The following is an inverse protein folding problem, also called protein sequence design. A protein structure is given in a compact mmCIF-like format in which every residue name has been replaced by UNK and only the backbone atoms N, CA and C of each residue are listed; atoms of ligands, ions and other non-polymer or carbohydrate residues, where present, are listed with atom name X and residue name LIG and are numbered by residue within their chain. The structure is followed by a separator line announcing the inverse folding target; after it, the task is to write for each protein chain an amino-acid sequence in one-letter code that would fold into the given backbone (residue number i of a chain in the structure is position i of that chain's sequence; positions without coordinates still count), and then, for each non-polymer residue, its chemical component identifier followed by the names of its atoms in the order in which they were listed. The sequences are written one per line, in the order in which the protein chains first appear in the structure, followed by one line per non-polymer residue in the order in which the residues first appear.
data_IF_125035025571
#
_entry.id   IF_125035025571
#
_cell.length_a   1.000
_cell.length_b   1.000
_cell.length_c   1.000
_cell.angle_alpha   90.00
_cell.angle_beta   90.00
_cell.angle_gamma   90.00
#
_symmetry.space_group_name_H-M   'P 1'
#
loop_
_entity.id
_entity.type
_entity.pdbx_description
1 polymer ?
#
# COMPACT_ATOMS: atom_id res chain seq x y z
N UNK A 1 8.80 -8.75 24.10
CA UNK A 1 8.91 -9.18 23.08
C UNK A 1 7.94 -10.79 22.41
N UNK A 2 7.87 -11.47 23.72
CA UNK A 2 6.98 -12.54 23.74
C UNK A 2 5.53 -12.59 23.47
N UNK A 3 5.51 -11.14 24.32
CA UNK A 3 3.96 -11.32 24.59
C UNK A 3 3.32 -10.36 23.14
N UNK A 4 3.96 -9.86 22.33
CA UNK A 4 3.65 -9.01 21.28
C UNK A 4 3.71 -10.07 19.64
N UNK A 5 4.13 -11.04 19.84
CA UNK A 5 4.40 -11.81 19.07
C UNK A 5 3.18 -13.15 19.51
N UNK A 6 2.49 -13.11 20.46
CA UNK A 6 1.83 -13.83 21.05
C UNK A 6 0.36 -13.02 20.05
N UNK A 7 0.30 -11.97 20.31
CA UNK A 7 -0.92 -11.21 20.37
C UNK A 7 -1.21 -11.15 19.02
N UNK A 8 -0.11 -10.44 17.71
CA UNK A 8 0.09 -10.91 16.44
C UNK A 8 0.02 -12.37 15.98
N UNK A 9 -0.03 -13.84 16.51
CA UNK A 9 -0.44 -14.75 16.06
C UNK A 9 -1.92 -15.01 16.62
N UNK A 10 -2.17 -14.15 17.81
CA UNK A 10 -3.74 -14.30 17.96
C UNK A 10 -4.83 -13.62 17.21
N UNK A 11 -4.37 -12.45 16.34
CA UNK A 11 -4.70 -12.05 15.20
C UNK A 11 -5.15 -12.02 13.86
N UNK A 12 -3.74 -12.64 13.38
CA UNK A 12 -3.59 -13.41 12.53
C UNK A 12 -4.24 -14.64 12.44
N UNK A 13 -4.96 -15.49 13.81
CA UNK A 13 -5.45 -16.29 13.92
C UNK A 13 -7.21 -16.11 13.36
N UNK A 14 -7.40 -14.96 13.95
CA UNK A 14 -8.68 -14.00 13.41
C UNK A 14 -9.15 -14.03 12.45
N UNK A 15 -7.67 -13.60 11.93
CA UNK A 15 -7.93 -12.81 10.68
C UNK A 15 -7.97 -14.22 9.63
N UNK A 16 -7.96 -15.13 9.76
CA UNK A 16 -8.35 -16.74 8.92
C UNK A 16 -9.64 -16.82 9.33
N UNK A 17 -10.14 -16.59 9.93
CA UNK A 17 -12.04 -16.73 10.44
C UNK A 17 -12.52 -15.82 10.35
N UNK A 18 -12.35 -14.64 9.77
CA UNK A 18 -12.62 -13.21 9.51
C UNK A 18 -14.19 -13.50 9.31
N UNK A 19 -14.94 -14.50 8.15
CA UNK A 19 -16.15 -14.80 8.42
C UNK A 19 -16.94 -15.12 9.71
N UNK A 20 -16.13 -15.10 11.06
CA UNK A 20 -16.88 -15.51 11.69
C UNK A 20 -17.31 -13.99 12.90
N UNK A 21 -16.66 -12.90 12.22
CA UNK A 21 -17.15 -11.61 12.45
C UNK A 21 -17.69 -10.77 12.12
N UNK A 22 -18.59 -9.66 12.72
CA UNK A 22 -19.73 -9.06 11.93
C UNK A 22 -18.63 -7.71 11.39
N UNK A 23 -18.70 -6.73 11.15
CA UNK A 23 -17.96 -6.09 9.82
C UNK A 23 -17.56 -5.18 11.16
N UNK A 24 -17.59 -4.39 12.23
CA UNK A 24 -17.09 -3.34 13.66
C UNK A 24 -16.34 -3.83 14.10
N UNK A 25 -16.60 -5.61 14.39
CA UNK A 25 -15.55 -6.52 15.25
C UNK A 25 -14.24 -6.51 13.89
N UNK A 26 -14.60 -6.98 12.99
CA UNK A 26 -13.24 -6.95 11.85
C UNK A 26 -12.17 -6.02 11.47
N UNK A 27 -13.09 -4.44 11.72
CA UNK A 27 -12.40 -3.63 11.34
C UNK A 27 -11.59 -3.09 12.74
N UNK A 28 -11.91 -3.73 13.89
CA UNK A 28 -11.17 -3.22 15.33
C UNK A 28 -9.81 -4.34 15.09
N UNK A 29 -10.13 -5.64 14.57
CA UNK A 29 -9.28 -6.71 14.63
C UNK A 29 -8.43 -6.21 13.43
N UNK A 30 -9.18 -5.77 12.41
CA UNK A 30 -7.95 -5.03 10.95
C UNK A 30 -6.84 -4.09 11.96
N UNK A 31 -7.76 -2.66 12.43
CA UNK A 31 -6.74 -1.35 13.07
C UNK A 31 -6.10 -2.09 14.06
N UNK A 32 -6.12 -3.41 15.14
CA UNK A 32 -4.99 -4.07 16.00
C UNK A 32 -3.75 -4.93 15.12
N UNK A 33 -4.14 -5.04 13.81
CA UNK A 33 -3.19 -6.05 13.31
C UNK A 33 -2.52 -4.79 12.38
N UNK A 34 -3.39 -4.00 11.99
CA UNK A 34 -2.33 -2.86 10.79
C UNK A 34 -0.61 -1.78 11.70
N UNK A 35 -1.32 -1.85 13.06
CA UNK A 35 -0.02 -1.59 13.69
C UNK A 35 1.38 -2.29 13.83
N UNK A 36 1.27 -3.61 13.79
CA UNK A 36 2.27 -4.21 13.30
C UNK A 36 3.17 -4.38 12.29
N UNK A 37 2.91 -4.58 11.31
CA UNK A 37 3.73 -4.62 10.17
C UNK A 37 3.54 -2.70 9.57
N UNK A 38 3.12 -1.65 10.27
CA UNK A 38 3.15 -0.57 9.88
C UNK A 38 4.03 0.41 11.09
N UNK A 39 3.67 -0.13 12.49
CA UNK A 39 4.43 1.16 13.48
C UNK A 39 5.53 0.16 14.30
N UNK A 40 5.25 -1.16 14.54
CA UNK A 40 6.48 -1.72 14.97
C UNK A 40 6.97 -2.86 14.18
N UNK A 41 8.73 -1.94 13.96
CA UNK A 41 9.41 -2.97 13.42
C UNK A 41 9.82 -4.09 14.14
N UNK A 42 9.72 -5.39 13.81
CA UNK A 42 10.50 -7.12 14.56
C UNK A 42 10.76 -7.58 13.38
N UNK A 43 12.29 -8.36 13.05
CA UNK A 43 12.44 -9.26 12.72
C UNK A 43 11.39 -10.52 13.14
N UNK A 44 11.31 -10.60 14.61
CA UNK A 44 10.60 -11.46 15.17
C UNK A 44 8.96 -11.73 14.22
N UNK A 45 8.58 -11.07 13.56
CA UNK A 45 7.50 -10.83 12.78
C UNK A 45 7.15 -11.32 11.66
N UNK A 46 8.50 -11.26 10.64
CA UNK A 46 8.96 -12.01 9.41
C UNK A 46 7.85 -13.49 9.37
N UNK A 47 7.86 -14.38 10.09
CA UNK A 47 6.89 -15.66 9.89
C UNK A 47 5.40 -15.95 9.78
N UNK A 48 4.78 -14.60 10.39
CA UNK A 48 3.61 -14.17 10.37
C UNK A 48 3.87 -13.29 8.94
N UNK A 49 4.53 -12.28 8.79
CA UNK A 49 4.01 -11.32 7.72
C UNK A 49 4.63 -11.07 6.52
N UNK A 50 5.38 -12.76 6.58
CA UNK A 50 5.39 -13.02 5.08
C UNK A 50 4.80 -13.89 4.67
N UNK A 51 3.48 -14.45 5.39
CA UNK A 51 2.59 -15.38 5.11
C UNK A 51 1.47 -14.69 3.80
N UNK A 52 1.63 -15.41 2.98
CA UNK A 52 0.94 -14.82 1.71
C UNK A 52 -0.58 -15.44 1.97
N UNK A 53 -1.01 -16.26 2.13
CA UNK A 53 -2.25 -16.72 2.31
C UNK A 53 -3.17 -16.00 3.23
N UNK A 54 -2.55 -15.39 4.27
CA UNK A 54 -2.95 -14.04 4.92
C UNK A 54 -3.18 -13.04 4.76
N UNK A 55 -2.09 -12.44 3.43
CA UNK A 55 -2.36 -11.43 2.59
C UNK A 55 -3.94 -11.44 1.97
N UNK A 56 -4.12 -12.99 1.19
CA UNK A 56 -5.07 -13.21 0.42
C UNK A 56 -6.57 -12.97 1.51
N UNK A 57 -6.21 -13.42 2.60
CA UNK A 57 -7.43 -13.33 3.47
C UNK A 57 -8.16 -11.89 3.50
N UNK A 58 -6.59 -10.96 3.67
CA UNK A 58 -6.90 -9.19 4.04
C UNK A 58 -7.17 -9.02 2.81
N UNK A 59 -7.02 -8.93 1.52
CA UNK A 59 -7.81 -9.19 -0.12
C UNK A 59 -9.30 -9.88 0.00
N UNK A 60 -9.88 -10.45 0.72
CA UNK A 60 -11.11 -11.27 0.47
C UNK A 60 -11.97 -10.15 1.42
N UNK A 61 -10.83 -9.88 2.91
CA UNK A 61 -11.81 -8.85 3.78
C UNK A 61 -12.50 -7.60 2.99
N UNK A 62 -11.40 -7.22 2.58
CA UNK A 62 -11.44 -6.16 1.57
C UNK A 62 -11.91 -6.08 0.66
N UNK A 63 -11.83 -6.88 -0.24
CA UNK A 63 -13.44 -7.04 -1.63
C UNK A 63 -14.70 -7.07 -0.69
N UNK A 64 -14.81 -7.90 0.06
CA UNK A 64 -16.08 -7.88 1.08
C UNK A 64 -16.82 -6.73 1.79
N UNK A 65 -15.99 -5.82 2.01
CA UNK A 65 -16.03 -4.80 2.85
C UNK A 65 -15.92 -3.61 1.95
N UNK A 66 -16.09 -3.45 0.72
CA UNK A 66 -15.09 -2.47 -0.34
C UNK A 66 -16.14 -1.26 -0.12
N UNK A 67 -17.45 -1.18 0.90
CA UNK A 67 -17.63 0.54 1.36
C UNK A 67 -17.02 1.55 2.51
N UNK A 68 -16.16 0.29 3.57
CA UNK A 68 -15.60 0.64 4.36
C UNK A 68 -13.92 0.70 4.42
N UNK A 69 -14.47 2.20 4.09
CA UNK A 69 -12.96 2.97 3.58
C UNK A 69 -11.78 2.74 4.87
N UNK A 70 -12.15 2.72 6.16
CA UNK A 70 -11.39 2.30 6.92
C UNK A 70 -10.78 0.98 7.36
N UNK A 71 -11.74 -0.01 7.08
CA UNK A 71 -10.87 -0.94 6.54
C UNK A 71 -9.89 -1.27 5.73
N UNK A 72 -10.38 -0.96 4.34
CA UNK A 72 -9.63 -1.13 3.05
C UNK A 72 -8.34 0.07 3.00
N UNK A 73 -8.23 1.05 4.18
CA UNK A 73 -7.15 1.93 4.49
C UNK A 73 -6.22 0.85 5.58
N UNK A 74 -6.94 0.38 6.51
CA UNK A 74 -5.82 -0.73 7.46
C UNK A 74 -5.20 -1.64 6.29
N UNK A 75 -6.47 -2.06 5.63
CA UNK A 75 -5.38 -3.52 4.82
C UNK A 75 -4.75 -3.24 3.74
N UNK A 76 -4.80 -2.00 2.53
CA UNK A 76 -3.47 -1.16 1.94
C UNK A 76 -2.64 -1.34 2.76
N UNK A 77 -2.36 -0.09 4.02
CA UNK A 77 -1.12 -0.47 4.92
C UNK A 77 -0.65 -1.53 5.39
N UNK A 78 -1.20 -2.75 5.62
CA UNK A 78 -0.35 -3.94 6.48
C UNK A 78 -0.06 -4.76 5.44
N UNK A 79 -0.44 -4.67 4.17
CA UNK A 79 0.06 -5.43 2.83
C UNK A 79 1.08 -4.69 2.07
N UNK A 80 0.81 -3.69 1.95
CA UNK A 80 2.25 -2.46 1.38
C UNK A 80 3.26 -2.75 2.14
N UNK A 81 3.38 -2.20 3.46
CA UNK A 81 4.18 -2.80 4.85
C UNK A 81 4.68 -4.11 4.98
N UNK A 82 4.07 -5.19 4.79
CA UNK A 82 4.21 -6.52 4.74
C UNK A 82 5.00 -6.79 3.54
N UNK A 83 4.65 -6.31 2.26
CA UNK A 83 6.00 -6.26 1.30
C UNK A 83 7.26 -5.88 1.33
N UNK A 84 7.01 -3.97 1.77
CA UNK A 84 8.74 -3.94 1.70
C UNK A 84 9.18 -4.36 2.64
N UNK A 85 8.93 -4.08 3.82
CA UNK A 85 9.23 -4.15 5.31
C UNK A 85 9.30 -5.96 5.72
N UNK A 86 8.87 -6.57 5.33
CA UNK A 86 9.07 -7.87 5.55
C UNK A 86 9.23 -9.07 5.00
N UNK A 87 9.24 -8.20 3.43
CA UNK A 87 9.92 -9.39 1.99
C UNK A 87 8.46 -10.28 1.73
N UNK A 88 6.96 -9.88 2.34
CA UNK A 88 6.31 -10.78 1.69
C UNK A 88 5.98 -10.98 -0.01
N UNK A 89 6.36 -12.08 -0.36
CA UNK A 89 5.88 -12.55 -2.02
C UNK A 89 4.74 -12.42 -2.24
N UNK A 90 4.18 -11.09 -2.67
CA UNK A 90 2.57 -10.76 -3.50
C UNK A 90 2.48 -11.84 -4.69
N UNK A 91 1.01 -12.40 -4.32
CA UNK A 91 0.54 -12.78 -5.61
C UNK A 91 -0.09 -12.02 -6.42
N UNK A 92 -0.40 -12.25 -7.76
CA UNK A 92 -0.85 -11.31 -9.14
C UNK A 92 -2.49 -11.19 -7.97
N UNK A 93 -3.35 -11.78 -7.81
CA UNK A 93 -4.58 -11.18 -7.25
C UNK A 93 -4.26 -9.90 -6.03
N UNK A 94 -3.21 -10.20 -5.51
CA UNK A 94 -3.15 -9.44 -4.50
C UNK A 94 -2.82 -7.67 -5.20
N UNK A 95 -1.95 -8.05 -6.08
CA UNK A 95 -1.61 -6.90 -6.81
C UNK A 95 -2.81 -6.15 -7.34
N UNK A 96 -4.05 -7.19 -8.26
CA UNK A 96 -4.92 -6.46 -8.80
C UNK A 96 -5.67 -5.66 -7.51
N UNK A 97 -6.11 -6.23 -6.46
CA UNK A 97 -6.53 -5.07 -5.66
C UNK A 97 -6.10 -4.18 -5.15
N UNK A 98 -4.79 -4.14 -5.13
CA UNK A 98 -3.89 -2.56 -5.50
C UNK A 98 -4.21 -1.76 -6.59
N UNK A 99 -4.91 -2.32 -7.48
CA UNK A 99 -5.01 -1.34 -8.35
C UNK A 99 -6.32 -1.71 -8.77
N UNK A 100 -7.17 -2.26 -8.11
CA UNK A 100 -8.36 -1.85 -8.04
C UNK A 100 -8.94 -0.36 -6.88
N UNK A 101 -8.40 -0.82 -6.19
CA UNK A 101 -7.93 0.31 -4.99
C UNK A 101 -7.27 1.61 -5.29
N UNK A 102 -6.67 1.57 -6.38
CA UNK A 102 -5.91 2.81 -7.19
C UNK A 102 -7.31 3.98 -7.42
N UNK A 103 -8.30 3.83 -7.52
CA UNK A 103 -9.35 4.22 -8.19
C UNK A 103 -10.44 4.64 -6.72
N UNK A 104 -10.20 4.08 -5.69
CA UNK A 104 -11.16 4.30 -4.52
C UNK A 104 -11.16 5.21 -3.72
N UNK A 105 -11.55 6.69 -3.70
CA UNK A 105 -10.94 7.65 -3.01
C UNK A 105 -11.27 7.89 -1.64
N UNK A 106 -10.12 8.28 -1.37
CA UNK A 106 -9.47 8.03 0.33
C UNK A 106 -8.68 7.25 0.20
N UNK A 107 -8.64 5.87 -0.24
CA UNK A 107 -7.81 4.50 0.21
C UNK A 107 -6.53 5.26 -0.89
N UNK A 108 -6.76 5.25 -1.96
CA UNK A 108 -5.82 5.77 -3.10
C UNK A 108 -4.42 6.30 -2.88
N UNK A 109 -4.50 7.07 -2.02
CA UNK A 109 -3.38 8.05 -1.32
C UNK A 109 -2.49 6.94 -0.86
N UNK A 110 -3.10 6.12 -0.19
CA UNK A 110 -2.39 4.61 0.63
C UNK A 110 -1.78 3.45 -0.40
N UNK A 111 -2.74 3.48 -1.44
CA UNK A 111 -2.39 2.81 -2.29
C UNK A 111 -0.83 2.97 -3.35
N UNK A 112 -0.73 4.82 -3.07
CA UNK A 112 -0.07 5.14 -4.13
C UNK A 112 1.86 4.98 -3.17
N UNK A 113 1.48 5.05 -1.85
CA UNK A 113 2.66 4.99 -0.85
C UNK A 113 3.53 3.36 -0.42
N UNK A 114 2.32 2.24 -1.43
CA UNK A 114 2.72 1.07 -1.39
C UNK A 114 2.80 0.07 -3.11
N UNK A 115 2.52 0.73 -3.60
CA UNK A 115 2.33 -0.16 -4.70
C UNK A 115 3.37 -0.45 -5.72
N UNK A 116 4.42 0.39 -5.82
CA UNK A 116 5.83 0.55 -6.44
C UNK A 116 6.82 -0.42 -5.74
N UNK A 117 6.24 -1.13 -4.72
CA UNK A 117 7.21 -1.82 -4.09
C UNK A 117 6.61 -3.32 -4.41
N UNK A 118 5.76 -3.62 -5.30
CA UNK A 118 4.87 -4.85 -5.70
C UNK A 118 6.05 -5.14 -6.99
N UNK A 119 6.92 -6.57 -6.94
CA UNK A 119 7.63 -6.78 -8.14
C UNK A 119 6.38 -7.15 -9.31
N UNK A 120 5.34 -6.98 -9.36
CA UNK A 120 4.58 -7.09 -10.84
C UNK A 120 4.19 -5.55 -10.74
N UNK A 121 4.79 -4.12 -10.14
CA UNK A 121 4.65 -3.20 -10.81
C UNK A 121 5.60 -2.66 -12.04
N UNK A 122 6.69 -3.09 -11.78
CA UNK A 122 7.34 -2.93 -12.66
C UNK A 122 6.75 -3.22 -14.75
N UNK A 123 5.72 -4.46 -14.22
CA UNK A 123 5.78 -4.76 -15.72
C UNK A 123 3.84 -4.47 -15.93
N UNK A 124 3.60 -3.51 -14.85
CA UNK A 124 2.19 -2.76 -15.23
C UNK A 124 2.06 -1.76 -16.21
N UNK A 125 1.55 -2.40 -17.31
CA UNK A 125 1.31 -1.00 -18.72
C UNK A 125 0.83 -0.02 -18.22
N UNK A 126 -0.05 0.82 -17.26
CA UNK A 126 0.00 1.36 -16.61
C UNK A 126 0.67 2.33 -15.48
N UNK A 127 1.41 2.15 -15.16
CA UNK A 127 2.42 2.28 -14.54
C UNK A 127 3.19 3.89 -14.10
N UNK A 128 3.39 4.01 -15.41
CA UNK A 128 4.09 5.62 -15.75
C UNK A 128 2.65 6.40 -16.01
N UNK A 129 1.58 6.14 -16.26
CA UNK A 129 0.16 7.00 -16.25
C UNK A 129 -0.17 6.99 -14.73
N UNK A 130 -0.13 6.29 -13.75
CA UNK A 130 -0.59 5.88 -12.51
C UNK A 130 0.72 7.23 -11.86
N UNK A 131 1.65 7.24 -11.87
CA UNK A 131 3.04 7.79 -11.35
C UNK A 131 2.56 9.23 -11.56
N UNK A 132 2.46 9.58 -13.07
CA UNK A 132 2.27 11.32 -13.79
C UNK A 132 0.59 11.37 -12.41
N UNK A 133 -0.06 10.35 -12.40
CA UNK A 133 -1.58 11.05 -11.56
C UNK A 133 -1.63 10.86 -9.94
N UNK A 134 -0.64 10.63 -9.57
CA UNK A 134 -0.25 10.48 -7.93
C UNK A 134 -0.17 11.75 -7.34
N UNK A 135 -0.33 12.97 -7.74
CA UNK A 135 0.02 14.79 -7.40
C UNK A 135 -1.74 14.75 -7.40
N UNK A 136 -2.11 13.87 -8.14
CA UNK A 136 -3.62 14.85 -8.06
C UNK A 136 -4.48 14.35 -7.21
N UNK A 137 -3.76 13.01 -6.19
CA UNK A 137 -4.80 12.14 -5.22
C UNK A 137 -4.79 13.02 -4.17
N UNK A 138 -6.01 12.65 -3.51
CA UNK A 138 -6.23 13.77 -1.72
C UNK A 138 -5.77 12.77 -1.10
N UNK A 139 -4.74 13.51 0.28
CA UNK A 139 -4.52 15.20 0.46
C UNK A 139 -3.65 15.27 -0.75
N UNK A 140 -3.65 16.24 -1.69
CA UNK A 140 -2.72 17.15 -2.78
C UNK A 140 -1.20 17.21 -2.34
N UNK A 141 -0.85 17.50 -1.25
CA UNK A 141 0.00 17.91 -0.33
C UNK A 141 0.96 16.59 0.04
N UNK A 142 0.32 15.93 0.40
CA UNK A 142 0.96 14.76 0.78
C UNK A 142 1.31 13.76 -0.63
N UNK A 143 0.14 14.07 -1.59
CA UNK A 143 0.76 13.14 -2.95
C UNK A 143 1.94 13.47 -3.22
N UNK A 144 1.95 15.22 -3.55
CA UNK A 144 3.04 15.64 -4.33
C UNK A 144 4.38 15.01 -3.70
N UNK A 145 4.76 15.23 -1.71
CA UNK A 145 5.79 14.78 -1.69
C UNK A 145 5.96 13.36 -1.23
N UNK A 146 4.93 12.86 -1.93
CA UNK A 146 5.00 11.03 -2.32
C UNK A 146 5.58 10.97 -3.55
N UNK A 147 5.01 11.22 -4.36
CA UNK A 147 4.88 11.39 -6.02
C UNK A 147 7.05 12.23 -6.30
N UNK A 148 7.26 12.84 -5.24
CA UNK A 148 8.63 12.81 -5.56
C UNK A 148 9.38 12.04 -4.92
N UNK A 149 9.26 11.22 -3.93
CA UNK A 149 9.47 9.89 -3.48
C UNK A 149 10.02 9.09 -4.37
N UNK A 150 8.74 8.79 -5.32
CA UNK A 150 8.72 7.42 -6.20
C UNK A 150 9.50 7.93 -7.54
N UNK A 151 9.65 9.14 -8.08
CA UNK A 151 10.34 9.80 -8.97
C UNK A 151 11.83 9.29 -8.48
N UNK A 152 12.46 9.74 -7.13
CA UNK A 152 13.63 9.30 -6.58
C UNK A 152 14.11 7.77 -6.96
N UNK A 153 13.31 6.99 -6.30
CA UNK A 153 13.14 5.60 -6.36
C UNK A 153 13.24 5.16 -7.48
N UNK A 154 12.50 5.33 -8.59
CA UNK A 154 13.17 5.08 -9.98
C UNK A 154 14.05 5.87 -11.23
N UNK A 155 14.36 7.20 -10.85
CA UNK A 155 16.06 7.37 -11.08
C UNK A 155 16.87 6.61 -10.31
N UNK A 156 16.73 5.96 -9.02
CA UNK A 156 17.91 5.03 -8.37
C UNK A 156 17.56 3.43 -8.89
N UNK A 157 17.05 3.30 -9.80
CA UNK A 157 17.20 2.59 -10.26
C UNK A 157 17.91 1.90 -11.91
N UNK A 158 17.87 3.09 -12.25
CA UNK A 158 18.64 3.62 -13.79
C UNK A 158 17.99 2.70 -14.69
N UNK A 159 16.64 2.89 -14.59
CA UNK A 159 15.72 1.98 -15.78
C UNK A 159 15.73 3.14 -16.72
N UNK A 160 15.36 2.93 -17.95
CA UNK A 160 14.75 3.42 -19.01
C UNK A 160 13.53 4.62 -18.66
N UNK A 161 13.31 5.57 -18.00
CA UNK A 161 12.15 6.39 -18.59
C UNK A 161 11.53 7.02 -19.79
N UNK A 162 10.05 6.30 -20.61
CA UNK A 162 9.61 7.17 -21.69
C UNK A 162 9.88 8.40 -21.60
N UNK A 163 10.30 9.03 -23.30
CA UNK A 163 10.59 10.57 -23.07
C UNK A 163 9.33 11.14 -22.41
N UNK A 164 8.05 11.05 -22.78
CA UNK A 164 6.83 11.67 -23.00
C UNK A 164 6.46 11.55 -21.44
N UNK A 165 6.93 10.32 -20.48
CA UNK A 165 7.21 10.35 -19.06
C UNK A 165 7.62 11.77 -18.60
N UNK A 166 8.67 11.63 -19.10
CA UNK A 166 9.66 12.33 -18.26
C UNK A 166 9.55 13.66 -18.80
N UNK A 167 9.22 14.13 -19.66
CA UNK A 167 8.58 15.74 -19.80
C UNK A 167 7.75 16.26 -18.82
N UNK A 168 6.72 15.34 -19.08
CA UNK A 168 5.30 15.29 -17.79
C UNK A 168 6.00 15.27 -15.95
N UNK A 169 6.89 14.67 -15.45
CA UNK A 169 7.46 14.78 -14.62
C UNK A 169 8.37 16.12 -14.42
N UNK A 170 8.82 16.74 -15.26
CA UNK A 170 9.25 17.30 -15.07
C UNK A 170 8.31 18.99 -15.02
N UNK A 171 7.21 18.88 -15.91
CA UNK A 171 6.24 19.37 -15.55
C UNK A 171 5.93 19.76 -14.11
N UNK A 172 5.45 18.84 -13.71
CA UNK A 172 4.92 18.38 -12.69
C UNK A 172 5.91 19.24 -11.03
N UNK A 173 6.94 18.90 -11.24
CA UNK A 173 7.94 19.42 -10.70
C UNK A 173 8.34 20.42 -10.88
N UNK A 174 8.22 21.48 -11.79
CA UNK A 174 8.63 22.62 -11.93
C UNK A 174 7.45 23.80 -11.18
N UNK A 175 6.08 22.91 -11.99
CA UNK A 175 4.56 24.05 -11.34
C UNK A 175 4.93 23.19 -9.21
N UNK A 176 4.97 22.47 -8.81
CA UNK A 176 5.33 22.67 -7.55
C UNK A 176 6.61 23.66 -6.93
N UNK A 177 7.64 23.64 -7.59
CA UNK A 177 8.52 24.45 -6.87
C UNK A 177 7.84 25.65 -7.38
N UNK A 178 7.58 26.25 -8.18
CA UNK A 178 7.05 27.83 -8.29
C UNK A 178 5.99 27.74 -7.49
N UNK A 179 4.74 26.76 -7.24
CA UNK A 179 3.93 27.23 -6.01
C UNK A 179 4.32 27.33 -4.59
N UNK A 180 5.52 27.22 -4.60
CA UNK A 180 5.80 26.95 -3.12
C UNK A 180 7.24 28.29 -2.65
N UNK A 181 7.23 28.78 -3.64
CA UNK A 181 7.71 30.47 -3.55
C UNK A 181 6.65 31.75 -3.26
N UNK A 182 5.67 31.66 -3.92
CA UNK A 182 4.72 32.44 -3.03
C UNK A 182 3.88 32.16 -2.17
#
# INVERSE_FOLDING_TARGET
MQQKIKILGDLRDKLYLWKSYNEEDLEKIMSAFERFPRKEFSTFYIPILTDTLLAEHLVAIGKTFSTNTCMLINIISSIGNMIWRYKLHPTDKVFEFFKEAASHKKVNYYVSLNISYFPQYISWKRRWDYLISIPNISPKRKSIENFHTEVKKILSTKEKIPIQVTKELLTILKNHINTTKT
#
